data_IF_477529845504
#
_entry.id   IF_477529845504
#
_cell.length_a   1.000
_cell.length_b   1.000
_cell.length_c   1.000
_cell.angle_alpha   90.00
_cell.angle_beta   90.00
_cell.angle_gamma   90.00
#
_symmetry.space_group_name_H-M   'P 1'
#
loop_
_entity.id
_entity.type
_entity.pdbx_description
1 polymer ?
#
# COMPACT_ATOMS: atom_id res chain seq x y z
N UNK A 1 36.51 -4.82 32.33
CA UNK A 1 35.07 -5.12 32.96
C UNK A 1 34.23 -3.69 33.17
N UNK A 2 34.53 -2.89 33.32
CA UNK A 2 33.51 -1.98 32.53
C UNK A 2 32.87 -1.60 31.69
N UNK A 3 33.23 -1.80 30.41
CA UNK A 3 32.94 -1.66 29.39
C UNK A 3 31.74 -3.13 28.79
N UNK A 4 32.02 -4.13 29.60
CA UNK A 4 31.10 -5.77 29.14
C UNK A 4 30.22 -5.16 30.18
N UNK A 5 30.14 -4.41 31.55
CA UNK A 5 29.07 -4.08 32.35
C UNK A 5 28.04 -3.06 31.65
N UNK A 6 28.32 -2.51 30.81
CA UNK A 6 27.98 -0.85 30.19
C UNK A 6 27.08 -1.77 28.80
N UNK A 7 27.57 -2.79 27.92
CA UNK A 7 27.68 -3.40 26.72
C UNK A 7 25.77 -4.40 27.44
N UNK A 8 26.01 -4.95 28.45
CA UNK A 8 25.15 -5.39 29.12
C UNK A 8 23.10 -4.88 29.43
N UNK A 9 23.30 -3.69 29.34
CA UNK A 9 22.38 -2.48 29.40
C UNK A 9 21.47 -2.31 28.46
N UNK A 10 22.60 -2.28 27.04
CA UNK A 10 21.68 -2.29 25.93
C UNK A 10 21.11 -4.10 25.36
N UNK A 11 21.94 -4.78 25.42
CA UNK A 11 21.48 -6.29 25.08
C UNK A 11 20.29 -6.90 25.88
N UNK A 12 20.05 -6.62 27.44
CA UNK A 12 18.88 -6.28 28.45
C UNK A 12 17.83 -5.63 27.49
N UNK A 13 18.13 -4.12 27.54
CA UNK A 13 17.04 -3.66 27.14
C UNK A 13 16.10 -3.90 25.73
N UNK A 14 17.23 -4.84 24.25
CA UNK A 14 17.26 -4.81 23.24
C UNK A 14 16.16 -6.17 23.07
N UNK A 15 16.11 -7.31 24.51
CA UNK A 15 15.58 -8.09 24.40
C UNK A 15 14.39 -8.08 24.83
N UNK A 16 14.11 -7.09 25.87
CA UNK A 16 13.14 -6.37 26.25
C UNK A 16 11.91 -6.25 25.60
N UNK A 17 12.41 -4.98 24.58
CA UNK A 17 11.90 -4.21 23.59
C UNK A 17 11.32 -5.32 21.86
N UNK A 18 12.26 -6.22 22.12
CA UNK A 18 12.18 -7.56 20.68
C UNK A 18 10.72 -8.33 21.28
N UNK A 19 10.76 -8.51 22.66
CA UNK A 19 9.63 -9.41 22.92
C UNK A 19 8.51 -8.64 23.23
N UNK A 20 8.23 -7.29 23.86
CA UNK A 20 7.20 -6.50 23.93
C UNK A 20 6.81 -6.29 22.57
N UNK A 21 7.67 -5.70 21.46
CA UNK A 21 6.87 -5.31 20.09
C UNK A 21 6.20 -6.29 19.10
N UNK A 22 6.92 -7.64 19.61
CA UNK A 22 6.19 -8.56 18.91
C UNK A 22 4.95 -9.26 19.28
N UNK A 23 4.37 -8.61 20.45
CA UNK A 23 2.95 -8.87 20.82
C UNK A 23 2.07 -7.46 20.42
N UNK A 24 2.70 -6.41 19.98
CA UNK A 24 2.16 -5.36 19.43
C UNK A 24 1.85 -5.37 18.32
N UNK A 25 2.78 -5.68 17.15
CA UNK A 25 3.01 -6.59 15.44
C UNK A 25 1.74 -7.49 16.04
N UNK A 26 1.66 -8.62 16.74
CA UNK A 26 0.49 -9.45 16.79
C UNK A 26 -1.11 -9.04 16.59
N UNK A 27 -0.83 -8.05 17.47
CA UNK A 27 -2.27 -7.23 18.07
C UNK A 27 -2.79 -7.11 17.02
N UNK A 28 -1.51 -5.73 16.36
CA UNK A 28 -2.08 -5.10 14.85
C UNK A 28 -2.23 -6.39 13.94
N UNK A 29 -1.94 -6.96 13.50
CA UNK A 29 -2.12 -8.04 12.80
C UNK A 29 -3.79 -8.89 13.06
N UNK A 30 -3.79 -9.72 14.23
CA UNK A 30 -5.08 -9.68 14.49
C UNK A 30 -6.26 -8.61 14.54
N UNK A 31 -6.08 -7.40 14.61
CA UNK A 31 -7.46 -6.42 14.39
C UNK A 31 -7.37 -6.57 12.54
N UNK A 32 -6.25 -6.20 11.78
CA UNK A 32 -6.58 -5.94 10.48
C UNK A 32 -7.36 -7.15 9.67
N UNK A 33 -6.79 -8.52 10.32
CA UNK A 33 -7.61 -9.57 9.77
C UNK A 33 -9.21 -9.00 10.51
N UNK A 34 -9.29 -9.14 11.53
CA UNK A 34 -11.09 -8.81 12.22
C UNK A 34 -11.62 -7.92 11.07
N UNK A 35 -11.11 -6.70 10.58
CA UNK A 35 -11.66 -6.03 10.13
C UNK A 35 -11.64 -6.40 8.68
N UNK A 36 -10.94 -7.68 8.08
CA UNK A 36 -10.78 -7.51 6.69
C UNK A 36 -11.59 -9.23 6.21
N UNK A 37 -11.82 -9.70 7.41
CA UNK A 37 -12.32 -11.28 7.28
C UNK A 37 -13.06 -11.67 6.16
N UNK A 38 -14.04 -10.29 6.07
CA UNK A 38 -15.54 -10.69 5.21
C UNK A 38 -15.28 -9.70 3.42
N UNK A 39 -13.54 -9.34 3.54
CA UNK A 39 -13.17 -8.84 2.09
C UNK A 39 -12.67 -10.16 1.04
N UNK A 40 -13.85 -10.56 0.45
CA UNK A 40 -13.78 -11.87 -0.31
C UNK A 40 -14.30 -11.46 -1.74
N UNK A 41 -13.41 -11.98 -2.71
CA UNK A 41 -14.43 -11.96 -4.01
C UNK A 41 -15.36 -12.58 -4.52
N UNK A 42 -16.52 -11.96 -4.90
CA UNK A 42 -17.73 -12.25 -4.62
C UNK A 42 -18.29 -12.30 -6.15
N UNK A 43 -17.82 -11.55 -7.16
CA UNK A 43 -18.30 -11.95 -8.36
C UNK A 43 -17.32 -11.16 -9.34
N UNK A 44 -17.40 -11.33 -10.69
CA UNK A 44 -16.25 -10.99 -12.01
C UNK A 44 -16.33 -9.29 -11.71
N UNK A 45 -17.49 -8.67 -12.43
CA UNK A 45 -17.51 -7.59 -12.42
C UNK A 45 -18.89 -6.98 -11.49
N UNK A 46 -18.48 -5.73 -10.86
CA UNK A 46 -19.61 -4.82 -10.33
C UNK A 46 -20.28 -4.07 -11.28
N UNK A 47 -19.47 -3.93 -12.59
CA UNK A 47 -20.36 -2.93 -13.29
C UNK A 47 -19.91 -1.45 -13.26
N UNK A 48 -18.93 -0.82 -12.20
CA UNK A 48 -18.27 -0.03 -12.33
C UNK A 48 -17.97 0.63 -13.39
N UNK A 49 -17.79 2.10 -13.95
CA UNK A 49 -17.09 2.85 -14.92
C UNK A 49 -16.21 3.46 -14.21
N UNK A 50 -15.79 3.76 -12.98
CA UNK A 50 -15.09 4.14 -12.19
C UNK A 50 -13.97 3.56 -11.63
N UNK A 51 -12.53 4.21 -11.73
CA UNK A 51 -11.16 4.14 -11.54
C UNK A 51 -10.81 4.76 -10.62
N UNK A 52 -9.37 4.56 -10.72
CA UNK A 52 -8.02 5.43 -10.04
C UNK A 52 -7.38 6.25 -11.14
N UNK A 53 -6.94 7.18 -11.47
CA UNK A 53 -5.78 7.64 -12.00
C UNK A 53 -4.83 7.44 -11.43
N UNK A 54 -3.21 6.61 -11.56
CA UNK A 54 -2.55 6.23 -11.22
C UNK A 54 -1.58 7.11 -12.49
N UNK A 55 -0.60 8.48 -11.47
CA UNK A 55 0.00 8.91 -12.32
C UNK A 55 1.72 8.62 -12.10
N UNK A 56 2.59 9.02 -12.67
CA UNK A 56 4.23 8.85 -12.29
C UNK A 56 4.66 10.16 -11.41
N UNK A 57 5.21 9.28 -10.01
CA UNK A 57 5.74 10.35 -9.03
C UNK A 57 6.26 11.49 -9.49
N UNK A 58 6.45 12.06 -8.93
CA UNK A 58 7.42 13.43 -8.78
C UNK A 58 8.70 13.59 -8.16
N UNK A 59 9.56 13.98 -8.91
CA UNK A 59 11.09 14.29 -7.98
C UNK A 59 11.12 14.67 -6.52
N UNK A 60 11.19 13.90 -5.70
CA UNK A 60 11.18 13.76 -4.36
C UNK A 60 10.23 12.60 -3.43
N UNK A 61 9.32 12.17 -4.45
CA UNK A 61 8.16 10.89 -3.83
C UNK A 61 8.96 10.27 -3.49
N UNK A 62 8.69 9.61 -2.37
CA UNK A 62 9.31 7.96 -1.81
C UNK A 62 8.01 6.46 -2.36
N UNK A 63 7.55 7.27 -3.69
CA UNK A 63 6.77 6.12 -4.45
C UNK A 63 7.21 4.75 -5.15
N UNK A 64 6.79 4.02 -5.48
CA UNK A 64 7.11 3.40 -6.48
C UNK A 64 6.81 3.94 -8.01
N UNK A 65 7.45 2.93 -8.98
CA UNK A 65 7.73 3.65 -10.37
C UNK A 65 5.69 3.15 -10.93
N UNK A 66 5.75 4.14 -11.83
CA UNK A 66 4.59 3.65 -12.61
C UNK A 66 4.47 2.44 -13.03
N UNK A 67 5.25 1.85 -13.08
CA UNK A 67 5.54 0.38 -13.89
C UNK A 67 5.16 -0.98 -12.62
N UNK A 68 5.41 -0.12 -11.58
CA UNK A 68 5.00 -1.47 -10.54
C UNK A 68 3.60 -1.02 -10.14
N UNK A 69 3.04 0.12 -10.17
CA UNK A 69 1.98 0.36 -9.88
C UNK A 69 0.79 -0.29 -10.68
N UNK A 70 0.58 -0.43 -11.95
CA UNK A 70 0.23 -0.65 -12.70
C UNK A 70 -0.01 -2.12 -13.26
N UNK A 71 1.47 -2.82 -12.94
CA UNK A 71 1.48 -4.50 -13.62
C UNK A 71 0.25 -4.95 -12.81
N UNK A 72 -0.38 -5.84 -13.77
CA UNK A 72 -1.45 -7.08 -12.83
C UNK A 72 -2.61 -5.90 -12.73
N UNK A 73 -2.70 -5.22 -12.93
CA UNK A 73 -4.02 -4.27 -12.60
C UNK A 73 -5.13 -4.47 -14.12
N UNK A 74 -6.39 -3.99 -13.90
CA UNK A 74 -7.00 -3.71 -15.18
C UNK A 74 -7.19 -2.40 -15.94
N UNK A 75 -7.06 -2.23 -16.92
CA UNK A 75 -7.17 -0.54 -17.35
C UNK A 75 -9.12 -0.34 -17.20
N UNK A 76 -9.57 0.38 -16.68
CA UNK A 76 -10.49 1.35 -16.17
C UNK A 76 -11.16 2.34 -18.18
N UNK A 77 -10.03 2.22 -18.45
CA UNK A 77 -10.52 3.23 -19.53
C UNK A 77 -9.50 2.82 -20.70
N UNK A 78 -9.60 2.77 -22.53
CA UNK A 78 -9.00 2.52 -23.40
C UNK A 78 -7.67 3.05 -23.10
N UNK A 79 -6.64 2.31 -22.76
CA UNK A 79 -5.33 3.50 -23.14
C UNK A 79 -4.77 3.35 -24.95
N UNK A 80 -4.93 4.46 -25.34
CA UNK A 80 -4.26 4.68 -26.77
C UNK A 80 -2.91 5.45 -26.82
N UNK A 81 -2.14 5.06 -27.12
CA UNK A 81 -0.20 5.82 -27.78
C UNK A 81 -0.93 7.04 -28.44
N UNK A 82 -0.47 8.17 -27.66
CA UNK A 82 -0.73 9.77 -28.41
C UNK A 82 0.06 9.62 -29.85
N UNK A 83 0.47 9.10 -30.49
CA UNK A 83 1.42 9.10 -31.10
C UNK A 83 0.95 8.50 -32.56
N UNK A 84 0.29 7.13 -32.17
CA UNK A 84 0.09 6.18 -33.04
C UNK A 84 -0.98 6.20 -33.42
N UNK A 85 -1.77 6.69 -32.34
CA UNK A 85 -3.08 6.38 -32.60
C UNK A 85 -3.95 4.77 -32.02
N UNK A 86 -2.95 3.94 -31.86
CA UNK A 86 -2.76 2.16 -31.49
C UNK A 86 -3.79 2.25 -30.61
N UNK A 87 -4.29 1.05 -30.30
CA UNK A 87 -4.75 1.10 -28.91
C UNK A 87 -3.70 0.34 -28.00
N UNK A 88 -3.37 0.91 -26.94
CA UNK A 88 -1.89 -0.37 -26.26
C UNK A 88 -3.05 -1.28 -25.49
N UNK A 89 -4.31 -1.07 -24.83
CA UNK A 89 -4.88 -1.78 -23.73
C UNK A 89 -6.12 -1.50 -23.88
N UNK A 90 -7.17 -2.27 -23.80
CA UNK A 90 -8.44 -2.16 -24.20
C UNK A 90 -9.21 -1.96 -22.27
N UNK A 91 -10.56 -1.85 -22.58
CA UNK A 91 -11.39 -1.37 -21.34
C UNK A 91 -11.72 -2.89 -20.46
N UNK A 92 -11.00 -3.04 -19.35
CA UNK A 92 -11.44 -4.52 -18.57
C UNK A 92 -10.15 -5.56 -18.76
N UNK A 93 -9.02 -5.10 -19.62
CA UNK A 93 -7.91 -5.78 -20.28
C UNK A 93 -7.36 -5.91 -18.96
N UNK A 94 -5.96 -6.63 -18.52
CA UNK A 94 -5.21 -6.71 -17.57
C UNK A 94 -3.82 -6.14 -18.14
N UNK A 95 -3.03 -5.77 -17.30
CA UNK A 95 -2.26 -4.65 -18.07
C UNK A 95 -0.75 -5.66 -17.58
N UNK A 96 -0.14 -6.58 -18.46
CA UNK A 96 0.85 -7.29 -18.32
C UNK A 96 2.20 -6.50 -18.33
N UNK A 97 2.98 -7.23 -18.68
CA UNK A 97 4.41 -6.21 -18.59
C UNK A 97 5.03 -6.12 -19.59
N UNK A 98 4.69 -6.67 -20.95
CA UNK A 98 4.75 -6.49 -22.33
C UNK A 98 3.65 -5.20 -22.77
N UNK A 99 2.35 -5.10 -21.82
CA UNK A 99 1.85 -3.97 -22.11
C UNK A 99 2.47 -2.62 -21.44
N UNK A 100 2.91 -2.71 -19.96
CA UNK A 100 3.44 -1.97 -19.52
C UNK A 100 4.77 -0.98 -20.25
N UNK A 101 5.39 -1.59 -20.86
CA UNK A 101 6.46 -1.30 -21.33
C UNK A 101 6.46 -0.51 -23.27
N UNK A 102 5.04 -0.78 -23.10
CA UNK A 102 4.28 0.16 -24.79
C UNK A 102 4.10 1.14 -24.06
N UNK A 103 3.23 1.08 -22.99
CA UNK A 103 2.70 2.33 -22.37
C UNK A 103 3.60 3.42 -21.77
N UNK A 104 4.34 2.99 -21.34
CA UNK A 104 6.18 3.99 -21.14
C UNK A 104 6.93 4.28 -22.49
N UNK A 105 6.54 3.31 -23.47
CA UNK A 105 7.42 3.67 -24.70
C UNK A 105 6.45 5.14 -25.58
N UNK A 106 5.19 4.91 -25.30
CA UNK A 106 4.25 5.83 -25.40
C UNK A 106 4.60 7.34 -24.60
N UNK A 107 5.76 7.43 -23.39
CA UNK A 107 5.58 8.65 -23.08
C UNK A 107 4.42 8.76 -21.96
N UNK A 108 3.61 7.62 -21.90
CA UNK A 108 2.17 8.26 -20.67
C UNK A 108 2.33 8.41 -19.41
N UNK A 109 2.31 9.56 -18.95
CA UNK A 109 2.55 9.56 -17.47
C UNK A 109 2.04 9.49 -16.82
N UNK A 110 0.31 9.00 -16.75
CA UNK A 110 -0.92 8.53 -16.11
C UNK A 110 -1.91 7.55 -16.85
N UNK A 111 -2.43 6.93 -16.32
CA UNK A 111 -3.16 5.64 -16.73
C UNK A 111 -4.13 5.57 -15.48
N UNK A 112 -5.78 5.09 -16.25
CA UNK A 112 -6.95 4.95 -15.60
C UNK A 112 -7.12 3.47 -15.28
N UNK A 113 -6.55 2.85 -14.00
CA UNK A 113 -7.04 1.80 -13.16
C UNK A 113 -8.33 1.35 -13.10
N UNK A 114 -9.11 0.36 -12.92
CA UNK A 114 -9.86 -0.35 -11.69
C UNK A 114 -9.02 -0.60 -10.63
N UNK A 115 -9.87 -0.25 -9.31
CA UNK A 115 -9.48 -0.35 -7.97
C UNK A 115 -9.93 -0.67 -7.21
N UNK A 116 -9.83 -1.81 -5.95
CA UNK A 116 -10.75 -2.09 -5.00
C UNK A 116 -11.71 -0.90 -4.40
N UNK A 117 -10.69 0.29 -4.12
CA UNK A 117 -11.47 1.75 -3.76
C UNK A 117 -12.87 2.06 -4.35
N UNK A 118 -12.80 1.67 -5.93
CA UNK A 118 -14.10 2.15 -6.56
C UNK A 118 -14.74 1.41 -7.18
N UNK A 119 -14.54 -0.01 -6.20
CA UNK A 119 -15.22 -1.20 -6.65
C UNK A 119 -16.98 -1.23 -5.64
N UNK A 120 -18.24 -1.37 -6.62
CA UNK A 120 -19.50 -1.09 -6.15
C UNK A 120 -19.86 -2.34 -5.97
N UNK A 121 -19.24 -3.24 -5.59
CA UNK A 121 -19.71 -4.80 -4.81
C UNK A 121 -20.30 -4.62 -3.34
N UNK A 122 -21.43 -5.17 -3.50
CA UNK A 122 -22.06 -5.16 -2.01
C UNK A 122 -21.30 -5.57 -1.10
N UNK A 123 -20.67 -7.08 -1.02
CA UNK A 123 -19.85 -7.71 -0.40
C UNK A 123 -18.87 -7.80 -0.63
N UNK A 124 -17.50 -7.76 -0.38
CA UNK A 124 -16.12 -7.95 -0.65
C UNK A 124 -15.86 -6.87 -1.58
N UNK A 125 -15.09 -7.77 -2.68
CA UNK A 125 -14.90 -7.18 -4.41
C UNK A 125 -15.14 -7.82 -5.28
N UNK A 126 -14.88 -7.64 -6.52
CA UNK A 126 -14.88 -7.80 -7.92
C UNK A 126 -13.42 -8.64 -8.68
N UNK A 127 -13.41 -9.20 -9.56
CA UNK A 127 -12.05 -9.83 -9.86
C UNK A 127 -11.53 -8.80 -10.24
N UNK A 128 -12.11 -8.12 -11.64
CA UNK A 128 -11.58 -7.26 -12.36
C UNK A 128 -11.15 -6.09 -11.31
N UNK A 129 -12.05 -5.18 -10.83
CA UNK A 129 -11.28 -4.56 -9.52
C UNK A 129 -9.84 -4.83 -8.92
N UNK A 130 -9.79 -6.38 -8.49
CA UNK A 130 -8.96 -6.96 -8.01
C UNK A 130 -7.99 -6.96 -8.37
N UNK A 131 -8.12 -7.58 -9.71
CA UNK A 131 -7.09 -7.84 -10.41
C UNK A 131 -5.74 -8.85 -10.43
N UNK A 132 -5.07 -9.04 -10.42
CA UNK A 132 -4.11 -10.67 -10.71
C UNK A 132 -3.60 -10.95 -9.49
N UNK A 133 -3.66 -12.21 -8.99
CA UNK A 133 -3.25 -12.92 -7.91
C UNK A 133 -2.03 -12.75 -7.98
N UNK A 134 -1.05 -12.08 -7.04
CA UNK A 134 -0.02 -11.84 -6.52
C UNK A 134 1.34 -13.10 -6.49
N UNK A 135 0.38 -14.49 -5.50
CA UNK A 135 1.31 -15.83 -5.64
C UNK A 135 0.81 -16.65 -6.56
N UNK A 136 -0.08 -16.51 -7.68
CA UNK A 136 -0.29 -17.55 -9.02
C UNK A 136 -0.05 -16.67 -10.31
N UNK A 137 -0.17 -15.32 -10.19
CA UNK A 137 -0.02 -14.56 -11.82
C UNK A 137 -0.78 -14.58 -12.60
N UNK A 138 -2.31 -15.15 -12.46
CA UNK A 138 -3.23 -15.08 -13.25
C UNK A 138 -4.53 -14.14 -11.80
N UNK A 139 -5.69 -13.96 -13.11
CA UNK A 139 -6.95 -13.48 -12.31
C UNK A 139 -7.19 -13.87 -11.41
N UNK A 140 -7.43 -13.52 -10.18
CA UNK A 140 -7.91 -13.86 -8.92
C UNK A 140 -8.76 -14.44 -8.97
N UNK A 141 -9.42 -15.76 -7.95
CA UNK A 141 -10.06 -16.69 -8.38
C UNK A 141 -11.49 -16.29 -7.25
N UNK A 142 -12.67 -16.66 -7.80
CA UNK A 142 -14.13 -16.69 -7.00
C UNK A 142 -13.50 -17.09 -5.44
N UNK A 143 -14.12 -16.39 -4.90
CA UNK A 143 -14.37 -16.73 -3.50
C UNK A 143 -13.13 -16.56 -2.49
N UNK A 144 -12.06 -16.43 -3.43
CA UNK A 144 -10.76 -16.05 -2.31
C UNK A 144 -10.79 -14.99 -1.62
N UNK A 145 -9.95 -15.47 -0.07
CA UNK A 145 -10.14 -14.53 0.67
C UNK A 145 -9.09 -12.90 1.13
N UNK A 146 -9.22 -12.10 0.11
CA UNK A 146 -8.27 -11.27 0.06
C UNK A 146 -7.77 -10.40 0.57
N UNK A 147 -8.81 -10.27 1.49
CA UNK A 147 -8.78 -9.06 3.00
C UNK A 147 -7.80 -9.90 4.09
N UNK A 148 -8.03 -11.17 4.20
CA UNK A 148 -6.89 -12.16 5.15
C UNK A 148 -5.62 -12.15 4.68
N UNK A 149 -5.43 -12.14 3.59
CA UNK A 149 -4.36 -12.28 2.38
C UNK A 149 -3.03 -10.80 2.59
N UNK A 150 -4.30 -9.62 2.26
CA UNK A 150 -3.66 -8.75 2.76
C UNK A 150 -3.10 -8.22 4.00
N UNK A 151 -3.90 -8.36 5.18
CA UNK A 151 -4.04 -8.67 6.53
C UNK A 151 -2.66 -8.97 6.78
N UNK A 152 -2.22 -9.84 6.79
CA UNK A 152 -0.85 -10.89 6.51
C UNK A 152 -0.03 -10.24 6.06
N UNK A 153 -0.11 -9.88 5.02
CA UNK A 153 0.92 -9.14 4.23
C UNK A 153 1.36 -7.73 5.05
N UNK A 154 0.89 -7.45 5.61
CA UNK A 154 0.83 -5.97 6.41
C UNK A 154 1.30 -6.30 7.68
N UNK A 155 0.74 -7.37 8.24
CA UNK A 155 0.82 -7.99 9.62
C UNK A 155 2.43 -8.46 9.87
N UNK A 156 2.74 -9.27 9.14
CA UNK A 156 4.02 -10.41 9.33
C UNK A 156 5.38 -9.69 9.24
N UNK A 157 5.43 -8.31 8.26
CA UNK A 157 6.28 -7.41 7.83
C UNK A 157 6.98 -6.36 9.20
N UNK A 158 5.51 -6.08 9.78
CA UNK A 158 5.15 -5.19 10.98
C UNK A 158 6.07 -6.02 12.14
N UNK A 159 6.42 -7.45 12.29
CA UNK A 159 7.44 -8.08 13.44
C UNK A 159 8.68 -7.84 12.94
N UNK A 160 9.00 -7.05 11.61
CA UNK A 160 10.34 -6.88 11.40
C UNK A 160 10.54 -5.61 11.37
N UNK A 161 9.68 -4.48 11.51
CA UNK A 161 9.67 -3.00 11.87
C UNK A 161 10.28 -2.76 13.05
N UNK A 162 9.40 -3.82 13.98
CA UNK A 162 9.45 -3.79 15.66
C UNK A 162 11.38 -4.44 16.05
N UNK A 163 11.51 -5.22 14.99
CA UNK A 163 12.62 -6.51 15.58
C UNK A 163 13.98 -5.39 14.93
N UNK A 164 13.68 -4.14 14.04
CA UNK A 164 14.89 -3.80 13.72
C UNK A 164 15.14 -2.34 14.18
N UNK A 165 14.42 -2.36 14.80
CA UNK A 165 14.73 -0.02 15.43
C UNK A 165 15.60 -0.50 16.78
N UNK A 166 16.41 -0.83 16.67
CA UNK A 166 17.63 -0.33 18.11
C UNK A 166 17.74 0.60 18.62
N UNK A 167 17.04 1.45 18.87
CA UNK A 167 17.57 3.05 19.42
C UNK A 167 18.06 3.50 20.61
N UNK A 168 19.04 2.52 20.55
CA UNK A 168 20.13 3.92 21.22
C UNK A 168 21.08 5.45 20.46
N UNK A 169 20.36 5.52 19.47
CA UNK A 169 20.95 5.76 18.81
C UNK A 169 20.29 7.08 17.49
N UNK A 170 19.04 7.21 17.85
CA UNK A 170 18.20 8.44 16.92
C UNK A 170 17.13 8.58 17.47
N UNK A 171 16.75 8.79 18.80
CA UNK A 171 15.41 9.65 19.31
C UNK A 171 15.94 10.74 19.63
N UNK A 172 16.76 11.64 19.20
CA UNK A 172 17.01 12.56 19.39
C UNK A 172 16.79 13.62 18.14
N UNK A 173 16.13 14.21 17.64
CA UNK A 173 15.75 14.98 16.52
C UNK A 173 14.86 14.89 15.49
N UNK A 174 13.72 13.90 15.01
CA UNK A 174 12.71 13.66 14.20
C UNK A 174 11.04 13.86 14.97
N UNK A 175 10.73 15.23 14.42
CA UNK A 175 9.23 15.74 14.35
C UNK A 175 8.37 14.74 14.45
N UNK A 176 8.23 13.66 13.70
CA UNK A 176 7.59 12.68 13.18
C UNK A 176 7.85 11.29 13.51
N UNK A 177 6.68 10.52 14.31
CA UNK A 177 6.52 9.44 14.55
C UNK A 177 6.89 8.48 13.76
N UNK A 178 7.70 7.30 13.65
CA UNK A 178 8.11 6.18 12.45
C UNK A 178 7.65 5.00 12.51
N UNK A 179 7.75 4.10 12.12
CA UNK A 179 7.87 2.68 12.66
C UNK A 179 6.27 2.26 12.42
N UNK A 180 6.43 1.31 13.45
CA UNK A 180 5.13 0.36 14.05
C UNK A 180 3.85 1.81 14.45
N UNK A 181 4.57 2.33 15.52
CA UNK A 181 3.72 3.66 16.00
C UNK A 181 2.79 4.28 14.97
N UNK A 182 3.38 4.81 13.90
CA UNK A 182 2.96 5.24 12.84
C UNK A 182 2.06 4.55 11.90
N UNK A 183 2.16 3.26 11.84
CA UNK A 183 1.56 2.24 11.10
C UNK A 183 -0.14 2.38 11.97
N UNK A 184 0.08 1.71 12.94
CA UNK A 184 -0.93 2.02 14.43
C UNK A 184 -2.14 3.31 14.37
N UNK A 185 -1.20 4.52 14.34
CA UNK A 185 -2.09 5.52 14.50
C UNK A 185 -2.73 5.72 12.84
N UNK A 186 -2.18 5.53 11.78
CA UNK A 186 -2.89 5.87 10.28
C UNK A 186 -4.18 4.84 10.48
N UNK A 187 -4.09 3.94 10.60
CA UNK A 187 -5.12 2.18 10.65
C UNK A 187 -6.15 2.80 11.74
N UNK A 188 -5.68 3.46 12.23
CA UNK A 188 -6.40 4.16 13.86
C UNK A 188 -7.70 5.41 13.57
N UNK A 189 -6.83 6.08 12.42
CA UNK A 189 -7.28 7.31 12.67
C UNK A 189 -7.13 8.26 13.99
N UNK A 190 -6.52 8.10 14.56
CA UNK A 190 -5.57 8.84 15.69
C UNK A 190 -5.12 10.24 15.06
N UNK A 191 -5.11 11.19 15.82
CA UNK A 191 -4.81 12.92 16.01
C UNK A 191 -3.36 12.72 15.64
N UNK A 192 -2.45 12.86 14.57
CA UNK A 192 -0.98 13.16 14.46
C UNK A 192 -0.63 13.94 16.02
N UNK A 193 0.47 13.84 16.32
CA UNK A 193 1.53 14.63 17.00
C UNK A 193 1.35 16.19 16.37
N UNK A 194 2.30 15.94 15.60
CA UNK A 194 3.03 16.85 14.86
C UNK A 194 1.92 17.01 13.81
N UNK A 195 0.39 17.92 14.03
CA UNK A 195 -0.24 17.94 12.91
C UNK A 195 0.06 19.27 11.97
N UNK A 196 0.21 18.73 10.83
CA UNK A 196 0.33 20.10 9.55
C UNK A 196 -1.18 20.85 9.11
N UNK A 197 -1.22 21.72 9.20
CA UNK A 197 -2.10 23.00 9.10
C UNK A 197 -2.57 22.98 7.73
N UNK A 198 -3.89 22.60 7.39
CA UNK A 198 -4.57 22.50 6.05
C UNK A 198 -4.97 23.72 5.61
N UNK A 199 -5.10 24.47 4.09
CA UNK A 199 -5.80 25.24 3.82
C UNK A 199 -7.20 24.33 3.55
N UNK A 200 -8.04 24.95 3.78
CA UNK A 200 -9.50 24.88 3.99
C UNK A 200 -9.94 25.51 2.47
N UNK A 201 -9.34 26.53 1.90
CA UNK A 201 -9.83 26.71 0.49
C UNK A 201 -8.73 27.20 -0.33
N UNK A 202 -9.07 27.36 -1.62
CA UNK A 202 -8.09 26.99 -2.60
C UNK A 202 -7.72 28.36 -2.62
N UNK A 203 -6.04 28.82 -3.08
CA UNK A 203 -5.69 30.67 -3.00
C UNK A 203 -4.10 30.34 -3.18
N UNK A 204 -3.53 31.62 -3.42
CA UNK A 204 -2.10 32.26 -3.36
C UNK A 204 -1.92 31.97 -2.03
N UNK A 205 -0.90 31.36 -1.46
CA UNK A 205 -0.11 31.48 0.10
C UNK A 205 1.04 32.33 -0.78
N UNK A 206 0.96 33.85 0.48
CA UNK A 206 2.77 34.45 0.37
C UNK A 206 3.35 34.09 1.37
N UNK A 207 4.57 33.59 1.50
CA UNK A 207 5.51 33.41 2.44
C UNK A 207 6.47 34.51 3.14
#
# INVERSE_FOLDING_TARGET
VLEYFISTHGARKGLADTALRTSESGYLTRRLIDVAQDVIIRQEDCGTTEGLWISEPQAGELLPSLTERITGRLAASKVVDPNTGETIVNRNEEIDEQKVNKIIAAGLTKVHIRSPLSCQSRQGACQLCYGRDLARGHLVDLNTAVGIIAAQSIGEPGTQLTLRTFHTGGVVGLDITSGLPRVEELFEARLPKAQAIISEIDGVAEV
#
